data_IF_430335541679
#
_entry.id   IF_430335541679
#
_cell.length_a   1.000
_cell.length_b   1.000
_cell.length_c   1.000
_cell.angle_alpha   90.00
_cell.angle_beta   90.00
_cell.angle_gamma   90.00
#
_symmetry.space_group_name_H-M   'P 1'
#
loop_
_entity.id
_entity.type
_entity.pdbx_description
1 polymer ?
#
# COMPACT_ATOMS: atom_id res chain seq x y z
N UNK A 1 42.16 9.40 7.25
CA UNK A 1 42.41 10.45 6.16
C UNK A 1 43.51 9.95 5.60
N UNK A 2 43.78 9.58 4.65
CA UNK A 2 45.27 8.75 3.72
C UNK A 2 46.32 9.76 3.91
N UNK A 3 46.87 9.40 4.04
CA UNK A 3 48.67 10.34 3.85
C UNK A 3 48.77 10.81 2.69
N UNK A 4 48.38 10.55 1.78
CA UNK A 4 48.87 11.14 0.47
C UNK A 4 47.50 12.54 0.39
N UNK A 5 46.40 12.24 0.85
CA UNK A 5 45.69 13.60 1.43
C UNK A 5 45.71 14.61 2.06
N UNK A 6 46.58 14.14 2.78
CA UNK A 6 47.23 15.28 3.78
C UNK A 6 48.61 16.19 3.49
N UNK A 7 49.05 15.68 2.81
CA UNK A 7 50.19 15.87 2.09
C UNK A 7 49.68 16.70 0.84
N UNK A 8 48.58 16.51 0.27
CA UNK A 8 48.03 17.73 -0.76
C UNK A 8 47.01 18.80 0.01
N UNK A 9 46.43 18.47 1.22
CA UNK A 9 45.89 19.56 1.97
C UNK A 9 46.88 20.65 2.89
N UNK A 10 48.47 19.85 3.42
CA UNK A 10 49.72 20.70 3.98
C UNK A 10 50.24 21.42 2.76
N UNK A 11 50.02 21.43 1.44
CA UNK A 11 50.27 22.32 0.17
C UNK A 11 49.27 23.00 -0.06
N UNK A 12 48.35 23.06 0.35
CA UNK A 12 47.05 24.48 0.00
C UNK A 12 46.84 23.27 -2.09
N UNK A 13 46.94 22.22 -2.17
CA UNK A 13 46.59 22.23 -3.19
C UNK A 13 44.55 21.30 -3.40
N UNK A 14 44.33 21.20 -1.80
CA UNK A 14 42.96 20.84 -2.08
C UNK A 14 42.49 21.25 -0.63
N UNK A 15 40.90 21.76 -0.59
CA UNK A 15 41.32 21.88 1.32
C UNK A 15 40.44 20.51 1.88
N UNK A 16 40.38 20.73 3.30
CA UNK A 16 39.98 19.80 3.85
C UNK A 16 38.81 19.01 4.13
N UNK A 17 37.98 19.54 3.09
CA UNK A 17 36.59 18.87 2.95
C UNK A 17 36.12 18.02 1.56
N UNK A 18 37.41 18.78 0.99
CA UNK A 18 37.59 18.11 -0.42
C UNK A 18 38.56 16.42 -0.17
N UNK A 19 39.32 16.88 0.85
CA UNK A 19 40.15 15.68 1.45
C UNK A 19 39.21 14.40 2.20
N UNK A 20 38.51 14.98 2.99
CA UNK A 20 37.66 14.07 3.65
C UNK A 20 36.64 12.98 2.98
N UNK A 21 35.76 13.63 1.87
CA UNK A 21 35.43 13.14 1.32
C UNK A 21 35.94 12.15 0.05
N UNK A 22 36.95 12.86 -0.57
CA UNK A 22 38.10 11.60 -1.42
C UNK A 22 38.59 10.18 -0.26
N UNK A 23 38.77 10.73 1.00
CA UNK A 23 38.86 9.14 2.06
C UNK A 23 38.36 8.10 1.87
N UNK A 24 36.81 8.70 1.27
CA UNK A 24 36.29 7.43 1.07
C UNK A 24 36.37 6.63 -0.42
N UNK A 25 36.92 7.64 -0.89
CA UNK A 25 37.07 7.01 -2.27
C UNK A 25 38.85 6.75 -2.64
N UNK A 26 39.42 5.65 -1.80
CA UNK A 26 40.91 4.93 -2.49
C UNK A 26 40.73 4.44 -3.89
N UNK A 27 42.04 4.14 -4.27
CA UNK A 27 42.29 3.49 -5.51
C UNK A 27 41.76 2.24 -5.37
N UNK A 28 40.56 1.39 -6.29
CA UNK A 28 39.52 0.19 -5.95
C UNK A 28 38.39 0.46 -5.20
N UNK A 29 37.59 1.86 -4.59
CA UNK A 29 36.83 1.67 -4.28
C UNK A 29 35.64 1.66 -5.58
N UNK A 30 34.78 1.47 -5.76
CA UNK A 30 33.59 1.29 -6.20
C UNK A 30 32.73 2.58 -6.31
N UNK A 31 32.65 3.18 -6.88
CA UNK A 31 31.70 4.16 -7.36
C UNK A 31 30.14 4.60 -8.47
N UNK A 32 29.43 5.41 -8.21
CA UNK A 32 28.47 5.82 -9.17
C UNK A 32 28.91 7.28 -9.14
N UNK A 33 28.38 7.78 -10.31
CA UNK A 33 28.08 9.01 -10.75
C UNK A 33 26.96 9.32 -11.29
N UNK A 34 26.21 10.34 -11.54
CA UNK A 34 24.95 10.70 -12.09
C UNK A 34 24.71 10.29 -13.66
N UNK A 35 25.51 11.46 -13.84
CA UNK A 35 25.71 10.85 -15.39
C UNK A 35 26.72 10.21 -16.27
N UNK A 36 27.59 9.75 -15.28
CA UNK A 36 28.73 8.31 -16.18
C UNK A 36 28.40 7.21 -15.88
N UNK A 37 27.47 7.14 -14.75
CA UNK A 37 27.24 5.52 -14.28
C UNK A 37 27.92 5.15 -13.17
N UNK A 38 28.12 3.82 -13.35
CA UNK A 38 29.07 3.01 -12.25
C UNK A 38 30.44 3.12 -13.14
N UNK A 39 31.13 3.56 -11.36
CA UNK A 39 32.77 3.27 -11.97
C UNK A 39 33.46 2.75 -11.09
N UNK A 40 34.95 2.96 -10.65
CA UNK A 40 35.80 2.31 -10.20
C UNK A 40 37.23 3.20 -10.00
N UNK A 41 37.31 3.89 -8.47
CA UNK A 41 38.85 4.36 -8.75
C UNK A 41 39.92 3.62 -8.98
N UNK A 42 40.72 3.71 -10.41
CA UNK A 42 41.58 3.82 -10.88
C UNK A 42 43.08 3.95 -9.98
N UNK A 43 43.19 5.47 -9.88
CA UNK A 43 44.51 6.05 -9.00
C UNK A 43 44.10 7.69 -8.06
N UNK A 44 44.96 8.03 -8.07
CA UNK A 44 45.17 9.61 -7.60
C UNK A 44 46.32 9.89 -8.50
N UNK A 45 45.90 10.91 -9.30
CA UNK A 45 47.39 11.73 -9.92
C UNK A 45 47.25 12.72 -9.37
N UNK A 46 48.10 12.96 -8.26
CA UNK A 46 48.81 13.58 -6.94
C UNK A 46 49.30 14.65 -7.31
N UNK A 47 49.96 14.87 -8.74
CA UNK A 47 50.80 15.90 -9.05
C UNK A 47 49.49 16.93 -10.06
N UNK A 48 48.38 16.20 -10.69
CA UNK A 48 47.92 17.07 -11.52
C UNK A 48 46.71 17.30 -10.51
N UNK A 49 46.41 17.24 -9.52
CA UNK A 49 44.76 17.19 -8.46
C UNK A 49 44.04 16.42 -9.18
N UNK A 50 43.66 15.24 -9.70
CA UNK A 50 43.16 14.58 -9.88
C UNK A 50 42.80 13.47 -10.15
N UNK A 51 41.57 12.66 -10.25
CA UNK A 51 41.64 10.97 -9.80
C UNK A 51 41.27 10.53 -11.45
N UNK A 52 41.71 9.15 -11.83
CA UNK A 52 41.61 8.49 -12.99
C UNK A 52 40.52 7.82 -12.44
N UNK A 53 39.03 7.83 -12.96
CA UNK A 53 38.06 6.65 -12.79
C UNK A 53 38.09 5.48 -13.74
N UNK A 54 38.00 4.63 -13.70
CA UNK A 54 37.30 3.54 -14.91
C UNK A 54 35.52 3.90 -15.01
N UNK A 55 35.08 4.25 -15.78
CA UNK A 55 33.66 4.52 -15.66
C UNK A 55 33.48 2.87 -16.68
N UNK A 56 32.16 2.49 -16.78
CA UNK A 56 31.80 1.47 -17.83
C UNK A 56 31.91 1.77 -19.23
N UNK A 57 31.29 3.08 -19.58
CA UNK A 57 31.27 3.29 -21.13
C UNK A 57 32.54 4.62 -21.12
N UNK A 58 33.40 4.71 -20.01
CA UNK A 58 34.84 5.47 -20.19
C UNK A 58 36.00 5.32 -19.62
N UNK A 59 36.66 4.11 -19.62
CA UNK A 59 37.52 3.90 -18.68
C UNK A 59 38.64 4.54 -18.82
N UNK A 60 39.86 4.92 -17.53
CA UNK A 60 40.79 5.66 -17.72
C UNK A 60 40.30 7.89 -17.40
N UNK A 61 39.40 7.80 -17.07
CA UNK A 61 38.41 9.10 -17.30
C UNK A 61 39.06 9.44 -16.53
N UNK A 62 39.68 11.18 -16.19
CA UNK A 62 40.75 11.74 -15.34
C UNK A 62 39.40 13.11 -14.91
N UNK A 63 39.07 13.19 -13.65
CA UNK A 63 38.64 14.36 -13.44
C UNK A 63 39.29 14.91 -12.23
N UNK A 64 38.69 16.22 -11.93
CA UNK A 64 39.56 17.04 -10.54
C UNK A 64 39.10 16.38 -9.88
N UNK A 65 40.13 16.50 -8.82
CA UNK A 65 39.89 15.80 -7.09
C UNK A 65 38.50 16.54 -6.39
N UNK A 66 38.46 17.84 -6.09
CA UNK A 66 37.40 18.64 -5.65
C UNK A 66 35.85 18.15 -6.94
N UNK A 67 35.98 17.91 -7.99
CA UNK A 67 34.87 17.39 -8.38
C UNK A 67 34.10 15.93 -8.24
N UNK A 68 35.22 15.12 -8.35
CA UNK A 68 34.81 14.11 -7.69
C UNK A 68 34.41 13.99 -6.42
N UNK A 69 34.97 14.64 -5.42
CA UNK A 69 34.45 14.95 -4.23
C UNK A 69 32.74 15.73 -4.07
N UNK A 70 32.59 16.06 -5.14
CA UNK A 70 30.88 16.80 -4.94
C UNK A 70 30.33 16.24 -5.65
N UNK A 71 30.77 15.12 -6.98
CA UNK A 71 29.65 14.44 -7.81
C UNK A 71 29.93 13.09 -7.71
N UNK A 72 30.81 12.56 -7.38
CA UNK A 72 30.77 10.35 -7.01
C UNK A 72 30.55 10.12 -5.91
N UNK A 73 30.00 9.59 -5.48
CA UNK A 73 29.13 9.00 -4.33
C UNK A 73 30.27 7.14 -4.34
N UNK A 74 30.89 7.17 -3.03
CA UNK A 74 31.12 5.60 -3.03
C UNK A 74 30.26 4.67 -2.98
N UNK A 75 30.44 3.29 -3.25
CA UNK A 75 29.28 2.13 -2.85
C UNK A 75 29.90 1.14 -2.99
N UNK A 76 29.14 0.28 -2.18
CA UNK A 76 29.80 -0.92 -1.70
C UNK A 76 30.06 -2.09 -2.73
N UNK A 77 30.43 -3.47 -2.12
CA UNK A 77 30.51 -4.56 -3.30
C UNK A 77 29.72 -4.90 -3.85
N UNK A 78 28.61 -5.21 -3.06
CA UNK A 78 26.97 -5.79 -2.90
C UNK A 78 26.23 -4.68 -3.53
N UNK A 79 26.66 -3.69 -3.77
CA UNK A 79 26.04 -2.63 -5.01
C UNK A 79 25.81 -2.70 -6.10
N UNK A 80 24.17 -2.86 -6.74
CA UNK A 80 23.89 -3.32 -7.85
C UNK A 80 24.93 -2.36 -8.93
N UNK A 81 25.14 -1.35 -8.59
CA UNK A 81 26.68 -1.12 -9.85
C UNK A 81 27.86 -1.54 -9.26
N UNK A 82 28.50 -1.43 -8.30
CA UNK A 82 29.37 -2.60 -8.08
C UNK A 82 29.55 -3.65 -8.86
N UNK A 83 28.54 -4.42 -8.59
CA UNK A 83 28.13 -6.25 -9.28
C UNK A 83 28.21 -6.12 -10.73
N UNK A 84 27.73 -4.69 -11.01
CA UNK A 84 27.15 -4.43 -12.36
C UNK A 84 29.23 -4.35 -13.31
N UNK A 85 29.94 -3.66 -12.74
CA UNK A 85 31.00 -3.93 -13.14
C UNK A 85 32.01 -5.00 -12.75
N UNK A 86 31.93 -5.63 -11.69
CA UNK A 86 32.55 -6.68 -11.01
C UNK A 86 32.19 -8.15 -11.99
N UNK A 87 30.54 -8.59 -12.29
CA UNK A 87 29.88 -9.69 -12.41
C UNK A 87 28.49 -9.65 -13.20
N UNK A 88 29.03 -9.08 -14.06
CA UNK A 88 27.47 -8.62 -14.89
C UNK A 88 26.90 -10.01 -15.11
N UNK A 89 27.63 -11.31 -15.28
CA UNK A 89 27.21 -12.37 -15.56
C UNK A 89 26.60 -12.89 -14.51
N UNK A 90 26.56 -12.91 -13.47
CA UNK A 90 25.43 -13.10 -11.86
C UNK A 90 24.40 -12.40 -12.05
N UNK A 91 24.47 -11.01 -12.79
CA UNK A 91 23.11 -9.91 -12.34
C UNK A 91 22.17 -10.77 -13.59
N UNK A 92 22.70 -11.34 -14.81
CA UNK A 92 21.98 -11.72 -15.92
C UNK A 92 21.91 -13.49 -16.08
N UNK A 93 22.57 -13.70 -14.69
CA UNK A 93 21.91 -15.17 -14.55
C UNK A 93 20.75 -14.86 -13.50
N UNK A 94 20.76 -14.00 -12.56
CA UNK A 94 19.95 -13.56 -11.46
C UNK A 94 18.35 -12.88 -12.00
N UNK A 95 18.54 -12.45 -13.28
CA UNK A 95 17.83 -11.84 -13.99
C UNK A 95 16.77 -13.07 -14.76
N UNK A 96 17.30 -13.94 -14.65
CA UNK A 96 16.56 -15.24 -15.43
C UNK A 96 15.94 -16.29 -14.01
N UNK A 97 16.39 -16.30 -13.22
CA UNK A 97 16.37 -17.15 -12.12
C UNK A 97 15.41 -16.67 -11.09
N UNK A 98 15.78 -15.20 -10.49
CA UNK A 98 14.89 -14.67 -9.50
C UNK A 98 15.48 -13.05 -9.78
N UNK A 99 14.31 -12.62 -10.94
CA UNK A 99 13.99 -11.41 -11.02
C UNK A 99 13.31 -10.72 -10.44
N UNK A 100 13.06 -10.94 -8.95
CA UNK A 100 12.65 -10.19 -7.97
C UNK A 100 13.38 -9.92 -7.07
N UNK A 101 14.58 -10.72 -6.56
CA UNK A 101 15.60 -10.85 -5.98
C UNK A 101 16.67 -9.53 -6.80
N UNK A 102 16.62 -9.41 -8.24
CA UNK A 102 16.91 -8.94 -9.12
C UNK A 102 16.91 -6.85 -8.61
N UNK A 103 15.54 -6.97 -8.78
CA UNK A 103 14.35 -5.85 -8.57
C UNK A 103 14.91 -5.26 -7.24
N UNK A 104 14.69 -6.03 -6.30
CA UNK A 104 15.35 -5.52 -4.88
C UNK A 104 16.43 -4.96 -4.85
N UNK A 105 17.56 -6.07 -5.26
CA UNK A 105 19.60 -5.31 -5.65
C UNK A 105 19.09 -3.69 -5.84
N UNK A 106 18.47 -4.01 -6.89
CA UNK A 106 18.31 -2.63 -7.87
C UNK A 106 17.98 -1.14 -7.02
N UNK A 107 16.72 -1.44 -6.29
CA UNK A 107 15.93 -0.88 -5.68
C UNK A 107 16.81 -0.06 -4.34
N UNK A 108 17.10 -1.34 -3.76
CA UNK A 108 17.96 -1.30 -2.35
C UNK A 108 18.88 -0.51 -2.95
N UNK A 109 19.82 -0.42 -3.44
CA UNK A 109 20.90 0.43 -4.54
C UNK A 109 20.56 1.79 -4.61
N UNK A 110 19.51 1.76 -4.89
CA UNK A 110 18.90 3.48 -5.45
C UNK A 110 18.53 3.88 -4.00
N UNK A 111 18.12 3.52 -3.12
CA UNK A 111 18.02 3.86 -1.42
C UNK A 111 16.65 3.64 -1.14
N UNK A 112 15.85 2.35 -1.67
CA UNK A 112 14.67 1.70 -1.16
C UNK A 112 13.60 2.32 -2.26
N UNK A 113 13.91 3.61 -3.06
CA UNK A 113 12.84 4.08 -4.06
C UNK A 113 13.38 4.38 -5.41
N UNK A 114 12.82 4.02 -6.30
CA UNK A 114 13.49 4.87 -7.94
C UNK A 114 12.11 4.31 -8.93
N UNK A 115 12.42 5.79 -9.93
CA UNK A 115 10.97 6.25 -10.71
C UNK A 115 11.64 4.45 -11.73
N UNK A 116 10.64 4.67 -12.69
CA UNK A 116 10.44 3.30 -13.41
C UNK A 116 11.10 3.50 -14.45
N UNK A 117 11.33 4.84 -14.87
CA UNK A 117 12.75 5.76 -16.09
C UNK A 117 14.19 5.16 -15.34
N UNK A 118 14.31 5.35 -14.43
CA UNK A 118 15.66 5.11 -14.09
C UNK A 118 15.93 3.24 -13.62
N UNK A 119 15.00 3.31 -12.87
CA UNK A 119 14.67 1.71 -12.91
C UNK A 119 15.60 0.51 -14.21
N UNK A 120 14.41 1.26 -15.45
CA UNK A 120 15.08 0.78 -16.87
C UNK A 120 15.77 0.96 -17.57
N UNK A 121 16.66 2.48 -16.95
CA UNK A 121 17.93 2.67 -17.02
C UNK A 121 19.40 2.01 -16.73
N UNK A 122 18.41 1.16 -15.32
CA UNK A 122 20.01 0.85 -14.70
C UNK A 122 19.62 -1.16 -15.13
N UNK A 123 19.07 -1.73 -15.99
CA UNK A 123 19.23 -2.90 -16.15
C UNK A 123 18.93 -3.13 -17.81
N UNK A 124 18.31 -2.25 -18.63
CA UNK A 124 18.09 -2.84 -19.89
C UNK A 124 19.26 -2.05 -20.50
N UNK A 125 19.89 -2.95 -21.44
CA UNK A 125 20.81 -3.18 -22.37
C UNK A 125 22.05 -3.25 -21.70
N UNK A 126 22.02 -3.53 -20.25
CA UNK A 126 23.31 -3.77 -19.63
C UNK A 126 23.28 -5.00 -18.70
N UNK A 127 22.09 -5.43 -18.41
CA UNK A 127 21.52 -6.57 -17.62
C UNK A 127 21.26 -7.18 -18.16
N UNK A 128 19.97 -6.74 -19.08
CA UNK A 128 19.05 -7.51 -20.00
C UNK A 128 19.14 -6.76 -20.93
N UNK A 129 19.55 -7.80 -22.15
CA UNK A 129 19.39 -7.29 -23.64
C UNK A 129 18.06 -6.51 -23.65
N UNK A 130 18.60 -5.28 -24.18
CA UNK A 130 17.51 -4.46 -25.03
C UNK A 130 16.01 -4.69 -25.05
N UNK A 131 15.83 -5.37 -26.50
CA UNK A 131 14.84 -6.54 -26.54
C UNK A 131 14.07 -7.18 -25.94
N UNK A 132 14.54 -7.84 -24.77
CA UNK A 132 14.41 -8.75 -23.86
C UNK A 132 13.35 -7.80 -22.80
N UNK A 133 13.93 -6.81 -22.37
CA UNK A 133 13.53 -5.66 -21.19
C UNK A 133 12.17 -6.16 -21.19
N UNK A 134 11.17 -5.63 -21.92
CA UNK A 134 9.78 -4.92 -21.78
C UNK A 134 8.95 -6.41 -21.83
N UNK A 135 9.12 -7.73 -22.36
CA UNK A 135 8.56 -8.90 -21.79
C UNK A 135 9.31 -9.59 -20.41
N UNK A 136 10.56 -8.98 -20.06
CA UNK A 136 11.04 -9.70 -18.75
C UNK A 136 10.23 -8.74 -17.72
N UNK A 137 10.39 -7.10 -17.98
CA UNK A 137 9.68 -6.20 -17.01
C UNK A 137 7.81 -6.97 -16.74
N UNK A 138 7.38 -6.63 -17.66
CA UNK A 138 5.88 -7.27 -17.87
C UNK A 138 5.87 -8.55 -16.68
N UNK A 139 6.38 -9.73 -16.65
CA UNK A 139 6.48 -10.68 -16.21
C UNK A 139 7.46 -10.43 -14.46
N UNK A 140 7.94 -9.78 -14.16
CA UNK A 140 8.58 -9.65 -13.02
C UNK A 140 7.68 -8.42 -12.18
N UNK A 141 6.85 -7.60 -12.53
CA UNK A 141 5.99 -6.82 -12.31
C UNK A 141 5.16 -7.29 -11.62
N UNK A 142 4.22 -8.51 -12.50
CA UNK A 142 3.54 -9.30 -11.69
C UNK A 142 3.70 -10.04 -10.89
N UNK A 143 5.02 -10.47 -10.55
CA UNK A 143 5.54 -11.15 -9.52
C UNK A 143 5.78 -9.72 -8.22
N UNK A 144 6.50 -8.59 -8.44
CA UNK A 144 6.33 -7.74 -7.35
C UNK A 144 5.06 -7.00 -6.97
N UNK A 145 3.98 -7.33 -7.77
CA UNK A 145 2.82 -6.76 -7.36
C UNK A 145 2.24 -8.38 -6.02
N UNK A 146 2.78 -9.25 -6.20
CA UNK A 146 2.11 -10.32 -5.55
C UNK A 146 3.13 -10.64 -4.06
N UNK A 147 4.06 -9.73 -3.97
CA UNK A 147 5.37 -9.83 -2.99
C UNK A 147 4.96 -7.84 -2.27
N UNK A 148 5.05 -8.51 -0.39
CA UNK A 148 4.45 -7.72 0.37
C UNK A 148 5.69 -6.44 0.58
N UNK A 149 7.06 -6.89 0.19
CA UNK A 149 7.88 -5.98 0.03
C UNK A 149 7.80 -5.06 -0.84
N UNK A 150 7.05 -5.37 -1.94
CA UNK A 150 7.58 -4.00 -3.16
C UNK A 150 6.13 -3.08 -2.89
N UNK A 151 5.93 -2.31 -3.61
CA UNK A 151 4.94 -0.85 -3.76
C UNK A 151 5.03 -0.28 -5.24
N UNK A 152 4.12 -1.62 -6.17
CA UNK A 152 4.21 -1.45 -7.40
C UNK A 152 3.19 -0.32 -8.24
N UNK A 153 3.97 0.79 -8.54
CA UNK A 153 3.33 2.26 -8.66
C UNK A 153 1.79 2.15 -9.93
N UNK A 154 0.70 2.34 -10.04
CA UNK A 154 -0.52 2.04 -10.81
C UNK A 154 -0.27 3.08 -12.10
N UNK A 155 0.61 4.13 -11.90
CA UNK A 155 1.21 5.17 -13.02
C UNK A 155 2.41 5.13 -13.53
N UNK A 156 3.34 5.72 -14.79
CA UNK A 156 4.44 5.76 -14.50
C UNK A 156 5.30 6.98 -13.72
N UNK A 157 4.30 7.74 -13.84
CA UNK A 157 4.80 8.53 -13.12
C UNK A 157 4.97 8.55 -11.33
N UNK A 158 4.38 7.64 -11.32
CA UNK A 158 4.86 7.01 -9.85
C UNK A 158 6.04 5.95 -9.52
N UNK A 159 6.84 6.39 -8.51
CA UNK A 159 8.18 5.92 -8.20
C UNK A 159 7.56 4.06 -7.71
N UNK A 160 8.46 3.14 -7.83
CA UNK A 160 8.82 1.96 -7.77
C UNK A 160 9.55 2.01 -6.03
N UNK A 161 8.87 1.29 -4.55
CA UNK A 161 8.95 1.22 -3.54
C UNK A 161 9.34 -0.17 -2.95
N UNK A 162 11.02 0.13 -2.13
CA UNK A 162 10.72 -1.35 -1.59
C UNK A 162 9.84 -0.50 0.08
N UNK A 163 9.02 -1.62 0.83
CA UNK A 163 8.66 -1.47 2.16
C UNK A 163 9.99 -2.15 3.04
N UNK A 164 10.10 -1.26 3.82
CA UNK A 164 11.17 -1.73 4.93
C UNK A 164 10.70 -3.37 5.13
N UNK A 165 11.42 -4.40 5.36
CA UNK A 165 12.12 -5.58 5.66
C UNK A 165 11.52 -5.78 6.99
N UNK A 166 12.04 -5.27 7.80
CA UNK A 166 11.56 -4.35 9.55
C UNK A 166 10.51 -4.23 9.55
N UNK A 167 9.19 -4.03 8.77
CA UNK A 167 7.74 -3.64 8.89
C UNK A 167 7.23 -4.67 9.69
N UNK A 168 6.66 -4.88 10.96
CA UNK A 168 6.14 -6.06 11.47
C UNK A 168 4.51 -6.15 10.59
N UNK A 169 4.43 -7.70 10.70
CA UNK A 169 3.43 -7.93 9.89
C UNK A 169 1.64 -6.89 9.74
N UNK A 170 1.86 -6.57 11.56
CA UNK A 170 0.58 -5.48 11.46
C UNK A 170 0.90 -4.42 11.68
N UNK A 171 1.98 -3.51 11.47
CA UNK A 171 2.78 -2.44 10.81
C UNK A 171 2.32 -2.20 9.21
N UNK A 172 2.66 -3.27 8.73
CA UNK A 172 2.49 -3.00 7.19
C UNK A 172 0.83 -3.19 6.92
N UNK A 173 0.31 -3.93 7.77
CA UNK A 173 -1.30 -3.89 7.73
C UNK A 173 -2.10 -2.62 8.06
N UNK A 174 -1.31 -2.07 9.07
CA UNK A 174 -1.81 -0.34 8.94
C UNK A 174 -1.35 0.83 8.38
N UNK A 175 -0.29 0.34 7.50
CA UNK A 175 0.51 1.28 6.89
C UNK A 175 -0.53 1.16 4.90
N UNK A 176 -0.98 -0.03 4.83
CA UNK A 176 -2.07 -0.26 4.03
C UNK A 176 -3.26 0.14 3.91
N UNK A 177 -4.21 0.43 5.10
CA UNK A 177 -5.38 1.11 5.73
C UNK A 177 -5.26 2.78 5.35
N UNK A 178 -3.75 3.14 6.12
CA UNK A 178 -3.29 4.39 5.90
C UNK A 178 -3.22 5.19 4.54
N UNK A 179 -2.57 4.40 4.01
CA UNK A 179 -2.44 4.46 2.02
C UNK A 179 -3.73 4.69 0.90
N UNK A 180 -4.51 4.23 2.14
CA UNK A 180 -5.97 3.47 1.30
C UNK A 180 -6.46 5.18 1.11
N UNK A 181 -6.38 5.66 0.08
CA UNK A 181 -7.43 6.90 -0.12
C UNK A 181 -8.83 7.27 -0.38
N UNK A 182 -9.88 6.27 -0.63
CA UNK A 182 -10.65 6.31 -0.57
C UNK A 182 -11.39 5.20 0.39
N UNK A 183 -12.70 5.47 0.96
CA UNK A 183 -13.70 4.85 1.50
C UNK A 183 -13.75 3.00 1.24
N UNK A 184 -13.67 2.66 0.14
CA UNK A 184 -13.95 1.45 -0.12
C UNK A 184 -12.26 0.46 0.14
N UNK A 185 -11.54 1.31 -0.51
CA UNK A 185 -9.90 0.87 -0.16
C UNK A 185 -9.86 0.62 1.45
N UNK A 186 -9.97 1.81 1.70
CA UNK A 186 -10.45 1.23 3.67
C UNK A 186 -10.85 0.33 4.22
N UNK A 187 -12.17 0.22 3.70
CA UNK A 187 -12.88 -0.99 4.11
C UNK A 187 -12.02 -2.37 3.48
N UNK A 188 -11.78 -2.50 2.46
CA UNK A 188 -10.96 -3.66 2.16
C UNK A 188 -9.26 -4.27 3.01
N UNK A 189 -8.69 -2.96 3.53
CA UNK A 189 -7.63 -3.25 3.82
C UNK A 189 -8.14 -3.44 5.51
N UNK A 190 -8.98 -2.94 6.12
CA UNK A 190 -9.53 -3.31 7.26
C UNK A 190 -10.13 -4.77 7.17
N UNK A 191 -10.49 -5.23 6.43
CA UNK A 191 -11.24 -6.99 6.19
C UNK A 191 -10.14 -7.94 6.06
N UNK A 192 -8.86 -7.10 5.37
CA UNK A 192 -7.60 -8.09 5.35
C UNK A 192 -7.28 -8.06 6.75
N UNK A 193 -7.14 -7.14 7.79
CA UNK A 193 -6.12 -7.43 9.13
C UNK A 193 -7.43 -8.14 9.73
N UNK A 194 -8.87 -7.68 9.85
CA UNK A 194 -10.33 -8.85 10.79
C UNK A 194 -9.37 -10.71 10.31
N UNK A 195 -8.90 -10.64 8.78
CA UNK A 195 -8.96 -12.25 8.75
C UNK A 195 -7.60 -12.59 8.72
N UNK A 196 -6.35 -12.05 9.40
CA UNK A 196 -5.12 -11.96 9.89
C UNK A 196 -4.85 -10.98 11.28
N UNK A 197 -5.81 -11.47 12.52
CA UNK A 197 -5.80 -10.42 13.54
C UNK A 197 -4.51 -11.17 14.20
N UNK A 198 -3.94 -12.62 13.52
CA UNK A 198 -2.88 -13.15 14.35
C UNK A 198 -1.42 -12.39 13.92
N UNK A 199 -2.10 -11.49 12.98
CA UNK A 199 -0.55 -10.41 12.96
C UNK A 199 -0.12 -9.43 13.93
N UNK A 200 -0.66 -9.45 14.97
CA UNK A 200 -0.89 -8.51 15.63
C UNK A 200 -0.86 -9.00 17.26
N UNK A 201 0.59 -8.91 17.82
CA UNK A 201 0.38 -9.15 19.04
C UNK A 201 -0.77 -8.49 20.27
N UNK A 202 -0.70 -7.07 20.22
CA UNK A 202 -1.80 -6.67 21.06
C UNK A 202 -2.85 -5.70 20.21
N UNK A 203 -3.49 -6.67 19.83
CA UNK A 203 -4.92 -5.93 18.60
C UNK A 203 -5.71 -5.18 19.30
N UNK A 204 -6.32 -5.39 20.82
CA UNK A 204 -6.51 -4.03 21.43
C UNK A 204 -6.13 -2.75 21.58
N UNK A 205 -4.88 -3.14 21.63
CA UNK A 205 -4.03 -1.41 21.67
C UNK A 205 -3.55 -0.86 20.22
N UNK A 206 -3.26 -1.67 18.95
CA UNK A 206 -2.43 -1.92 17.88
C UNK A 206 -3.69 -1.05 16.80
N UNK A 207 -4.99 -1.55 17.08
CA UNK A 207 -6.19 -1.60 16.36
C UNK A 207 -7.20 -0.10 16.73
N UNK A 208 -6.47 0.53 17.75
CA UNK A 208 -7.41 1.45 18.24
C UNK A 208 -7.76 3.10 17.28
N UNK A 209 -6.13 3.21 16.55
CA UNK A 209 -6.38 4.34 15.68
C UNK A 209 -6.79 3.63 14.22
N UNK A 210 -7.12 2.44 14.29
CA UNK A 210 -7.68 2.17 12.94
C UNK A 210 -9.30 2.55 13.47
N UNK A 211 -9.58 2.25 14.53
CA UNK A 211 -11.01 2.42 14.40
C UNK A 211 -11.73 3.96 14.53
N UNK A 212 -10.49 4.47 15.15
CA UNK A 212 -10.92 6.15 15.53
C UNK A 212 -10.84 6.56 13.67
N UNK A 213 -10.12 6.42 13.25
CA UNK A 213 -10.11 6.81 11.78
C UNK A 213 -11.20 6.28 11.05
N UNK A 214 -11.72 4.75 10.97
CA UNK A 214 -13.12 4.69 10.10
C UNK A 214 -14.04 5.72 10.68
N UNK A 215 -14.16 5.53 11.89
CA UNK A 215 -15.21 6.43 12.79
C UNK A 215 -15.52 8.03 12.32
N UNK A 216 -14.46 8.76 11.52
CA UNK A 216 -13.83 10.13 11.32
C UNK A 216 -14.31 10.01 9.70
N UNK A 217 -13.90 8.76 8.90
CA UNK A 217 -14.35 8.55 7.53
C UNK A 217 -15.61 8.32 7.86
N UNK A 218 -16.42 7.72 8.10
CA UNK A 218 -17.75 7.18 8.05
C UNK A 218 -18.59 8.60 8.17
N UNK A 219 -18.30 9.39 9.07
CA UNK A 219 -18.74 10.64 9.68
C UNK A 219 -18.65 11.52 8.56
N UNK A 220 -17.24 12.05 7.92
CA UNK A 220 -17.56 12.42 6.63
C UNK A 220 -17.84 11.97 5.84
N UNK A 221 -18.54 10.65 5.98
CA UNK A 221 -18.47 10.15 4.46
C UNK A 221 -20.02 10.07 3.97
N UNK A 222 -20.73 10.12 5.09
CA UNK A 222 -22.12 10.21 5.33
C UNK A 222 -23.01 10.62 4.18
N UNK A 223 -22.68 11.86 4.18
CA UNK A 223 -23.42 12.92 2.89
C UNK A 223 -23.07 12.99 1.58
N UNK A 224 -21.75 12.15 1.49
CA UNK A 224 -21.41 12.49 -0.06
C UNK A 224 -21.00 10.82 -0.58
N UNK A 225 -20.71 9.87 0.41
CA UNK A 225 -20.22 8.83 -0.38
C UNK A 225 -21.04 7.64 1.07
N UNK A 226 -22.54 7.51 0.70
CA UNK A 226 -23.26 6.90 2.11
C UNK A 226 -22.77 5.87 2.01
N UNK A 227 -23.70 4.74 0.77
CA UNK A 227 -23.34 3.22 0.85
C UNK A 227 -21.37 2.85 1.41
N UNK A 228 -20.20 3.67 1.02
CA UNK A 228 -19.15 2.96 1.25
C UNK A 228 -18.93 4.24 2.90
N UNK A 229 -19.48 5.03 3.41
CA UNK A 229 -19.64 5.39 4.70
C UNK A 229 -20.71 4.13 5.72
N UNK A 230 -21.13 3.95 4.92
CA UNK A 230 -22.01 2.23 6.25
C UNK A 230 -21.24 0.92 5.84
N UNK A 231 -20.22 1.03 5.30
CA UNK A 231 -19.54 -0.46 5.19
C UNK A 231 -18.55 -0.35 6.03
N UNK A 232 -18.49 1.24 6.15
CA UNK A 232 -16.93 1.56 6.70
C UNK A 232 -17.91 1.35 8.28
N UNK A 233 -18.36 1.83 9.00
CA UNK A 233 -19.52 1.79 10.51
C UNK A 233 -19.09 0.39 10.52
N UNK A 234 -20.01 -0.94 9.36
CA UNK A 234 -20.02 -2.48 9.88
C UNK A 234 -18.80 -2.76 9.89
N UNK A 235 -18.01 -2.16 9.27
CA UNK A 235 -16.15 -2.52 9.67
C UNK A 235 -15.64 -2.43 10.73
N UNK A 236 -15.80 -1.17 10.80
CA UNK A 236 -16.01 -0.83 12.76
C UNK A 236 -16.70 -1.59 13.66
N UNK A 237 -17.88 -2.22 13.46
CA UNK A 237 -18.14 -2.45 14.74
C UNK A 237 -17.79 -4.49 14.33
N UNK A 238 -17.16 -5.20 13.56
CA UNK A 238 -16.71 -6.65 13.15
C UNK A 238 -15.43 -6.10 14.29
N UNK A 239 -15.01 -4.74 13.76
CA UNK A 239 -13.51 -5.19 14.08
C UNK A 239 -13.53 -4.71 15.85
N UNK A 240 -14.32 -4.08 16.31
CA UNK A 240 -14.93 -4.35 17.73
C UNK A 240 -15.09 -5.47 18.61
N UNK A 241 -16.44 -6.07 17.64
CA UNK A 241 -16.73 -7.12 18.21
C UNK A 241 -15.97 -8.42 18.09
N UNK A 242 -15.14 -8.21 17.56
CA UNK A 242 -13.94 -9.73 17.31
C UNK A 242 -12.16 -9.44 18.14
N UNK A 243 -11.80 -8.06 18.53
CA UNK A 243 -11.10 -7.67 19.20
C UNK A 243 -11.83 -7.41 20.57
N UNK A 244 -11.90 -8.17 21.65
CA UNK A 244 -11.78 -8.03 22.83
C UNK A 244 -11.10 -6.66 23.48
N UNK A 245 -11.74 -5.67 23.64
CA UNK A 245 -10.94 -4.33 24.20
C UNK A 245 -11.20 -3.50 23.73
N UNK A 246 -11.69 -3.08 22.73
CA UNK A 246 -11.84 -2.25 21.23
C UNK A 246 -12.90 -1.51 22.13
N UNK A 247 -13.04 -0.47 22.16
CA UNK A 247 -14.17 0.59 22.39
C UNK A 247 -14.57 1.58 21.28
N UNK A 248 -16.44 1.56 20.88
CA UNK A 248 -16.20 2.60 19.27
C UNK A 248 -16.83 3.78 20.26
N UNK A 249 -16.01 4.87 19.43
CA UNK A 249 -16.03 6.17 19.97
C UNK A 249 -17.82 6.42 19.88
N UNK A 250 -18.14 7.04 20.80
CA UNK A 250 -19.30 7.53 20.78
C UNK A 250 -20.06 8.99 20.32
N UNK A 251 -18.99 9.29 19.40
CA UNK A 251 -18.88 10.67 18.39
C UNK A 251 -19.40 10.19 16.82
N UNK A 252 -19.62 9.22 16.72
CA UNK A 252 -19.75 8.63 15.47
C UNK A 252 -21.47 8.08 15.06
N UNK A 253 -21.48 7.32 13.53
CA UNK A 253 -22.36 6.98 13.18
C UNK A 253 -22.60 5.57 14.13
N UNK A 254 -23.62 5.23 13.74
CA UNK A 254 -24.44 4.18 14.16
C UNK A 254 -25.11 3.67 13.29
N UNK A 255 -25.10 2.04 13.17
CA UNK A 255 -25.97 1.30 12.43
C UNK A 255 -27.37 1.60 12.27
N UNK A 256 -28.14 1.60 14.11
CA UNK A 256 -29.07 1.90 14.19
C UNK A 256 -29.33 3.43 14.31
N UNK A 257 -28.84 4.03 14.34
CA UNK A 257 -28.55 5.59 14.04
C UNK A 257 -29.35 5.96 12.42
N UNK A 258 -28.48 5.08 11.75
CA UNK A 258 -28.83 5.30 10.01
C UNK A 258 -30.07 5.11 9.38
N UNK A 259 -30.28 3.74 10.37
CA UNK A 259 -31.22 2.88 9.99
C UNK A 259 -32.68 3.87 10.14
N UNK A 260 -32.87 4.36 11.42
CA UNK A 260 -33.74 5.15 11.58
C UNK A 260 -33.54 6.38 10.80
N UNK A 261 -32.84 7.50 10.83
CA UNK A 261 -32.43 8.36 9.55
C UNK A 261 -32.48 8.85 8.82
N UNK A 262 -32.49 7.75 7.94
CA UNK A 262 -32.01 7.62 6.64
C UNK A 262 -32.67 6.52 5.76
N UNK A 263 -34.12 6.30 6.00
CA UNK A 263 -35.22 5.65 5.88
C UNK A 263 -35.53 5.12 4.41
N UNK A 264 -35.51 6.62 3.58
CA UNK A 264 -35.61 6.76 2.11
C UNK A 264 -34.35 6.49 1.65
N UNK A 265 -33.50 5.84 1.91
CA UNK A 265 -32.03 5.95 0.83
C UNK A 265 -31.64 4.03 1.42
N UNK A 266 -32.72 3.68 2.03
CA UNK A 266 -32.50 2.37 2.29
C UNK A 266 -32.40 0.94 1.54
N UNK A 267 -33.27 1.34 0.57
CA UNK A 267 -33.59 0.42 -0.17
C UNK A 267 -32.31 0.40 -1.52
N UNK A 268 -31.86 1.57 -1.88
CA UNK A 268 -30.80 1.72 -2.97
C UNK A 268 -29.64 1.32 -1.93
N UNK A 269 -29.24 1.72 -0.68
CA UNK A 269 -28.44 1.12 0.24
C UNK A 269 -28.14 -0.30 0.04
N UNK A 270 -29.50 -0.94 0.05
CA UNK A 270 -29.46 -2.34 -0.15
C UNK A 270 -28.89 -3.37 -1.27
N UNK A 271 -29.49 -2.62 -2.26
CA UNK A 271 -29.20 -2.90 -4.28
C UNK A 271 -27.61 -2.98 -3.99
N UNK A 272 -26.72 -1.97 -3.54
CA UNK A 272 -25.18 -1.49 -3.47
C UNK A 272 -24.84 -2.52 -2.66
N UNK A 273 -25.20 -3.11 -1.34
CA UNK A 273 -24.35 -4.50 -0.21
C UNK A 273 -24.21 -5.40 -0.67
N UNK A 274 -22.96 -6.18 -0.60
CA UNK A 274 -22.91 -7.39 -0.45
C UNK A 274 -23.98 -7.94 0.67
N UNK A 275 -24.10 -9.03 0.21
CA UNK A 275 -25.21 -10.30 1.60
C UNK A 275 -25.05 -9.83 3.20
N UNK A 276 -23.66 -9.74 3.24
CA UNK A 276 -22.98 -10.32 4.54
C UNK A 276 -23.62 -9.02 4.78
N UNK A 277 -23.47 -7.86 4.28
CA UNK A 277 -23.47 -5.97 4.83
C UNK A 277 -24.81 -5.88 5.10
N UNK A 278 -25.64 -6.40 4.14
CA UNK A 278 -27.09 -5.96 4.12
C UNK A 278 -27.64 -7.09 5.47
N UNK A 279 -27.47 -8.04 5.50
CA UNK A 279 -27.75 -8.87 6.86
C UNK A 279 -27.18 -7.92 8.14
N UNK A 280 -25.86 -7.19 7.95
CA UNK A 280 -25.41 -6.67 9.17
C UNK A 280 -26.62 -5.03 9.19
N UNK A 281 -27.19 -4.73 8.00
CA UNK A 281 -27.99 -3.35 8.49
C UNK A 281 -29.48 -4.11 8.99
N UNK A 282 -29.87 -4.85 8.39
CA UNK A 282 -31.24 -5.27 8.93
C UNK A 282 -31.29 -6.28 10.22
N UNK A 283 -29.93 -6.22 10.76
CA UNK A 283 -30.01 -7.07 12.19
C UNK A 283 -29.91 -6.00 12.87
N UNK A 284 -30.06 -4.13 12.83
CA UNK A 284 -30.24 -3.29 13.84
C UNK A 284 -31.74 -2.28 13.87
N UNK A 285 -32.54 -3.22 12.85
CA UNK A 285 -33.88 -2.95 13.34
C UNK A 285 -34.43 -3.09 14.43
N UNK A 286 -34.24 -3.95 15.39
CA UNK A 286 -34.76 -4.12 16.45
C UNK A 286 -34.23 -3.28 17.42
N UNK A 287 -32.85 -2.42 17.35
CA UNK A 287 -31.95 -1.84 18.38
C UNK A 287 -32.94 0.16 17.47
N UNK A 288 -33.08 0.20 16.29
CA UNK A 288 -33.41 1.59 15.55
C UNK A 288 -34.75 1.82 16.30
N UNK A 289 -35.61 0.96 16.37
CA UNK A 289 -37.01 0.78 16.12
C UNK A 289 -37.57 0.57 17.67
N UNK A 290 -36.88 -0.37 17.93
CA UNK A 290 -37.90 -0.80 19.41
C UNK A 290 -38.46 -2.27 19.02
N UNK A 291 -38.68 -3.19 19.96
CA UNK A 291 -39.14 -4.31 19.91
C UNK A 291 -40.69 -4.67 19.60
N UNK A 292 -41.33 -3.52 19.53
CA UNK A 292 -42.72 -3.38 19.09
C UNK A 292 -43.17 -2.82 17.69
N UNK A 293 -42.04 -2.12 16.96
CA UNK A 293 -42.27 -1.70 15.61
C UNK A 293 -41.11 -2.16 15.08
N UNK A 294 -40.33 -2.50 15.19
CA UNK A 294 -39.18 -2.93 14.23
C UNK A 294 -39.50 -3.33 13.02
N UNK A 295 -40.65 -4.50 13.19
CA UNK A 295 -40.80 -5.33 12.11
C UNK A 295 -41.62 -5.17 11.61
N UNK A 296 -42.78 -4.43 11.53
CA UNK A 296 -43.88 -3.21 10.75
C UNK A 296 -42.32 -2.40 9.78
N UNK A 297 -42.08 -1.48 10.53
CA UNK A 297 -40.89 -0.66 9.96
C UNK A 297 -39.83 -1.54 9.03
N UNK A 298 -39.60 -3.06 9.43
CA UNK A 298 -38.71 -3.66 8.01
C UNK A 298 -39.66 -4.05 7.19
N UNK A 299 -40.87 -4.02 7.49
CA UNK A 299 -41.96 -5.15 6.47
C UNK A 299 -42.31 -4.14 5.47
N UNK A 300 -42.77 -2.77 5.69
CA UNK A 300 -43.00 -1.64 4.66
C UNK A 300 -41.95 -1.30 3.52
N UNK A 301 -40.89 -1.92 3.98
CA UNK A 301 -39.81 -1.71 2.32
C UNK A 301 -39.55 -2.93 1.67
N UNK A 302 -40.55 -3.84 2.06
CA UNK A 302 -40.52 -4.69 0.84
C UNK A 302 -41.01 -4.18 -0.34
N UNK A 303 -42.12 -2.91 -0.51
CA UNK A 303 -42.93 -2.50 -1.77
C UNK A 303 -41.38 -1.67 -2.49
N UNK A 304 -40.69 -1.26 -1.85
CA UNK A 304 -39.37 -0.79 -2.53
C UNK A 304 -37.87 -1.34 -2.96
N UNK A 305 -38.00 -2.38 -1.73
CA UNK A 305 -36.54 -3.54 -2.27
C UNK A 305 -36.96 -4.69 -3.41
N UNK A 306 -35.94 -4.92 -3.22
CA UNK A 306 -35.40 -6.25 -4.72
C UNK A 306 -36.06 -7.18 -3.92
N UNK A 307 -36.11 -8.69 -4.82
CA UNK A 307 -36.40 -9.83 -4.55
C UNK A 307 -34.83 -10.36 -3.75
N UNK A 308 -34.06 -10.16 -3.64
CA UNK A 308 -32.92 -10.23 -2.88
C UNK A 308 -33.22 -10.05 -1.32
N UNK A 309 -33.69 -8.54 -0.98
CA UNK A 309 -33.30 -7.96 -0.07
C UNK A 309 -34.85 -8.27 0.77
N UNK A 310 -35.83 -8.38 0.07
CA UNK A 310 -37.40 -9.24 0.54
C UNK A 310 -37.31 -10.39 1.37
N UNK A 311 -36.08 -11.34 0.64
CA UNK A 311 -36.39 -12.46 1.05
C UNK A 311 -35.52 -12.53 2.45
N UNK A 312 -34.22 -11.55 2.45
CA UNK A 312 -33.64 -11.27 3.48
C UNK A 312 -34.73 -10.97 4.68
N UNK A 313 -35.47 -9.83 4.50
CA UNK A 313 -36.16 -9.30 5.45
C UNK A 313 -36.88 -10.20 5.84
N UNK A 314 -37.72 -11.06 5.03
CA UNK A 314 -38.74 -12.56 5.96
C UNK A 314 -38.11 -13.02 6.37
N UNK A 315 -36.97 -13.65 6.11
CA UNK A 315 -36.03 -14.59 6.96
C UNK A 315 -35.70 -13.68 8.21
N UNK A 316 -35.21 -12.98 8.28
CA UNK A 316 -34.63 -11.95 9.87
C UNK A 316 -35.93 -11.91 10.17
N UNK A 317 -37.17 -11.33 9.99
CA UNK A 317 -38.37 -11.21 10.54
C UNK A 317 -39.44 -12.54 11.09
N UNK A 318 -39.32 -13.55 10.48
CA UNK A 318 -39.44 -15.36 10.35
C UNK A 318 -38.58 -15.65 11.68
N UNK A 319 -37.32 -15.09 11.89
CA UNK A 319 -36.27 -16.46 12.68
C UNK A 319 -36.52 -15.52 13.89
N UNK A 320 -37.10 -14.45 13.93
CA UNK A 320 -37.25 -13.75 15.27
C UNK A 320 -38.69 -13.59 15.76
N UNK A 321 -39.89 -15.17 15.87
CA UNK A 321 -40.69 -15.21 15.99
C UNK A 321 -41.96 -14.38 14.91
N UNK A 322 -41.53 -13.96 14.18
CA UNK A 322 -42.72 -13.02 13.50
C UNK A 322 -43.22 -13.30 11.85
N UNK A 323 -43.06 -14.91 12.14
CA UNK A 323 -43.27 -15.78 10.55
C UNK A 323 -44.94 -15.76 10.69
N UNK A 324 -46.16 -15.17 11.43
CA UNK A 324 -47.39 -14.75 11.19
C UNK A 324 -47.19 -13.52 10.77
N UNK A 325 -46.28 -12.35 10.68
CA UNK A 325 -46.62 -11.13 10.68
C UNK A 325 -46.06 -10.97 8.57
N UNK A 326 -45.17 -11.71 8.50
CA UNK A 326 -44.73 -12.01 7.11
C UNK A 326 -45.94 -12.23 6.24
N UNK A 327 -46.45 -13.21 6.57
CA UNK A 327 -47.90 -14.07 6.07
C UNK A 327 -48.86 -12.96 6.04
N UNK A 328 -49.18 -12.44 6.92
CA UNK A 328 -50.38 -11.31 7.28
C UNK A 328 -49.98 -9.90 6.15
N UNK A 329 -48.70 -9.24 6.01
CA UNK A 329 -48.57 -8.62 5.10
C UNK A 329 -48.81 -8.76 4.11
N UNK A 330 -47.96 -9.94 3.53
CA UNK A 330 -48.72 -10.84 1.95
C UNK A 330 -49.90 -10.82 1.67
N UNK A 331 -50.61 -11.75 2.40
CA UNK A 331 -52.39 -11.85 2.37
C UNK A 331 -53.22 -10.24 1.93
N UNK A 332 -52.27 -9.46 3.17
CA UNK A 332 -52.83 -7.66 2.50
C UNK A 332 -52.81 -7.32 1.41
N UNK A 333 -51.67 -7.45 1.16
CA UNK A 333 -50.86 -6.85 -0.33
C UNK A 333 -51.50 -7.39 -1.49
N UNK A 334 -51.65 -8.75 -1.33
CA UNK A 334 -52.28 -9.53 -2.25
C UNK A 334 -53.44 -9.10 -2.25
N UNK A 335 -54.80 -9.10 -1.40
CA UNK A 335 -56.16 -8.35 -0.96
C UNK A 335 -55.98 -6.96 -1.94
N UNK A 336 -55.72 -6.02 -1.34
CA UNK A 336 -55.79 -4.65 -1.77
C UNK A 336 -55.16 -4.46 -3.30
N UNK A 337 -54.21 -5.89 -3.96
CA UNK A 337 -54.27 -5.65 -5.89
C UNK A 337 -55.47 -6.24 -6.39
N UNK A 338 -56.10 -7.10 -5.73
CA UNK A 338 -56.88 -7.73 -6.01
C UNK A 338 -58.49 -7.08 -5.85
N UNK A 339 -58.54 -5.58 -5.61
CA UNK A 339 -59.46 -5.36 -5.17
C UNK A 339 -59.57 -3.89 -6.51
N UNK A 340 -58.11 -3.77 -6.64
CA UNK A 340 -57.71 -2.28 -7.30
C UNK A 340 -57.97 -2.92 -9.08
N UNK A 341 -57.88 -4.40 -9.43
CA UNK A 341 -57.95 -4.48 -10.87
C UNK A 341 -59.35 -4.68 -11.65
#
# INVERSE_FOLDING_TARGET
MHSDLEKLVARDKIDQDTAEKLDALPPGTFCHHKSWGAGKINSWDRLNTKVVIDFEDKPGHEMGMKFVAESVTPVDEDHFYAKRLAAVEELQEMSKEDPVGLAKLAISSAGGTVSLDNFEGMLKGKVIADGKYKSWWESTKKKLRNDRLFVVPSKRSEPLELRDENLDPSEALIQDFQEARDLKRKVKAVEVMLNDLTAFEEPAIQLIPVVEELNDAASKGMKLQFAPAVELVLTRDDLATKVKGIEIPEDGPTIPDIVRDNQESLPDLFRSLSLTRLRGVLRAFPEAFGEENWKEEMLSLISECNLRTIGEIANIVADNDGADDVIGYFDSGFQQRSLSS
#
